data_IF_810479720214
#
_entry.id   IF_810479720214
#
_cell.length_a   1.000
_cell.length_b   1.000
_cell.length_c   1.000
_cell.angle_alpha   90.00
_cell.angle_beta   90.00
_cell.angle_gamma   90.00
#
_symmetry.space_group_name_H-M   'P 1'
#
loop_
_entity.id
_entity.type
_entity.pdbx_description
1 polymer ?
#
# COMPACT_ATOMS: atom_id res chain seq x y z
N UNK A 1 36.25 5.79 7.55
CA UNK A 1 34.77 5.08 7.06
C UNK A 1 34.20 5.03 8.57
N UNK A 2 33.17 5.83 9.49
CA UNK A 2 32.47 5.09 10.47
C UNK A 2 31.53 4.08 10.23
N UNK A 3 32.04 2.54 10.58
CA UNK A 3 31.49 1.16 10.41
C UNK A 3 29.83 1.69 11.10
N UNK A 4 29.32 2.20 10.78
CA UNK A 4 27.93 1.85 11.26
C UNK A 4 27.23 0.78 11.71
N UNK A 5 27.23 0.08 13.03
CA UNK A 5 26.83 -0.95 12.78
C UNK A 5 25.62 -1.35 13.38
N UNK A 6 24.28 -1.18 11.97
CA UNK A 6 23.17 -1.49 12.01
C UNK A 6 22.75 -3.00 12.17
N UNK A 7 22.30 -3.62 12.56
CA UNK A 7 21.90 -5.11 13.08
C UNK A 7 21.34 -5.25 11.46
N UNK A 8 22.19 -6.48 10.61
CA UNK A 8 21.99 -6.23 9.10
C UNK A 8 20.75 -7.03 9.06
N UNK A 9 19.24 -6.30 8.60
CA UNK A 9 18.15 -7.24 8.31
C UNK A 9 18.13 -8.67 7.38
N UNK A 10 17.99 -9.59 8.36
CA UNK A 10 17.61 -10.95 7.54
C UNK A 10 16.76 -10.78 6.10
N UNK A 11 17.49 -11.51 5.10
CA UNK A 11 16.59 -11.13 3.68
C UNK A 11 15.80 -12.68 4.23
N UNK A 12 14.57 -12.59 3.99
CA UNK A 12 13.68 -13.94 3.76
C UNK A 12 13.98 -14.60 3.03
N UNK A 13 13.59 -15.85 3.02
CA UNK A 13 13.45 -17.14 2.05
C UNK A 13 12.80 -16.07 0.32
N UNK A 14 11.33 -16.14 0.91
CA UNK A 14 10.39 -15.12 0.10
C UNK A 14 9.58 -13.96 1.18
N UNK A 15 9.51 -12.69 0.31
CA UNK A 15 8.94 -11.69 0.63
C UNK A 15 7.51 -11.94 1.47
N UNK A 16 7.21 -11.20 2.68
CA UNK A 16 5.59 -11.45 3.12
C UNK A 16 5.08 -10.59 2.76
N UNK A 17 5.26 -9.39 1.87
CA UNK A 17 4.25 -8.72 1.42
C UNK A 17 4.76 -8.45 -0.26
N UNK A 18 3.71 -8.78 -1.01
CA UNK A 18 3.34 -8.27 -2.51
C UNK A 18 2.61 -7.23 -2.97
N UNK A 19 2.93 -6.61 -3.68
CA UNK A 19 2.45 -5.51 -4.34
C UNK A 19 2.15 -6.14 -5.49
N UNK A 20 0.88 -6.91 -5.99
CA UNK A 20 0.43 -7.68 -7.30
C UNK A 20 -0.19 -6.87 -8.05
N UNK A 21 0.31 -6.62 -9.30
CA UNK A 21 -0.79 -5.32 -9.83
C UNK A 21 -1.13 -6.03 -10.64
N UNK A 22 -2.84 -6.66 -10.90
CA UNK A 22 -3.49 -7.65 -11.28
C UNK A 22 -3.99 -5.95 -12.58
N UNK A 23 -4.64 -5.20 -12.53
CA UNK A 23 -5.30 -4.65 -13.56
C UNK A 23 -4.46 -2.89 -13.09
N UNK A 24 -3.95 -2.23 -13.90
CA UNK A 24 -3.27 -1.14 -13.76
C UNK A 24 -3.82 0.10 -14.50
N UNK A 25 -5.61 -0.09 -14.45
CA UNK A 25 -5.87 0.58 -14.94
C UNK A 25 -6.95 1.86 -13.83
N UNK A 26 -7.18 3.03 -13.99
CA UNK A 26 -7.63 3.87 -12.58
C UNK A 26 -8.38 4.71 -13.62
N UNK A 27 -10.16 4.70 -12.96
CA UNK A 27 -11.01 5.30 -13.77
C UNK A 27 -10.85 7.01 -13.09
N UNK A 28 -9.93 7.57 -12.50
CA UNK A 28 -9.33 8.70 -11.78
C UNK A 28 -8.05 9.14 -12.60
N UNK A 29 -7.28 10.34 -12.70
CA UNK A 29 -6.35 10.83 -13.04
C UNK A 29 -5.94 12.31 -11.97
N UNK A 30 -5.63 11.48 -10.53
CA UNK A 30 -5.39 12.24 -9.69
C UNK A 30 -4.32 13.26 -9.97
N UNK A 31 -3.97 14.38 -9.68
CA UNK A 31 -2.65 15.22 -10.06
C UNK A 31 -1.55 14.61 -9.26
N UNK A 32 -1.96 14.11 -8.31
CA UNK A 32 -0.85 13.94 -6.95
C UNK A 32 -0.27 12.15 -7.59
N UNK A 33 -0.76 11.84 -8.84
CA UNK A 33 -0.76 10.37 -8.64
C UNK A 33 0.39 10.00 -9.77
N UNK A 34 1.67 9.82 -9.64
CA UNK A 34 3.00 9.42 -10.30
C UNK A 34 2.64 8.66 -12.01
N UNK A 35 1.50 7.18 -11.59
CA UNK A 35 1.54 7.13 -13.29
C UNK A 35 -0.05 7.69 -13.47
N UNK A 36 -0.60 7.95 -13.41
CA UNK A 36 -2.30 8.48 -13.75
C UNK A 36 -2.60 9.78 -13.73
N UNK A 37 -1.75 11.00 -12.82
CA UNK A 37 -1.44 12.16 -13.14
C UNK A 37 -0.55 12.84 -14.32
N UNK A 38 1.10 11.99 -14.11
CA UNK A 38 1.81 12.12 -14.84
C UNK A 38 1.45 12.63 -16.09
N UNK A 39 2.65 12.96 -17.10
CA UNK A 39 2.46 13.68 -18.30
C UNK A 39 2.92 12.82 -19.60
N UNK A 40 3.20 11.85 -19.35
CA UNK A 40 4.98 10.86 -19.46
C UNK A 40 3.59 9.61 -20.31
N UNK A 41 2.86 10.36 -21.75
CA UNK A 41 1.83 9.27 -22.41
C UNK A 41 2.36 7.87 -22.81
N UNK A 42 4.09 8.34 -22.93
CA UNK A 42 4.77 7.07 -23.84
C UNK A 42 4.72 5.99 -22.73
N UNK A 43 5.75 6.76 -21.36
CA UNK A 43 5.92 5.38 -20.83
C UNK A 43 4.41 4.72 -19.68
N UNK A 44 3.22 5.92 -19.90
CA UNK A 44 2.06 5.30 -19.59
C UNK A 44 1.57 3.76 -20.26
N UNK A 45 1.92 3.79 -21.69
CA UNK A 45 1.88 2.63 -22.80
C UNK A 45 1.97 1.64 -22.17
N UNK A 46 3.54 1.63 -21.40
CA UNK A 46 4.78 0.62 -21.10
C UNK A 46 3.87 -0.09 -19.16
N UNK A 47 3.67 0.77 -18.91
CA UNK A 47 2.98 0.39 -17.45
C UNK A 47 1.56 0.30 -17.32
N UNK A 48 0.78 0.48 -17.79
CA UNK A 48 -0.70 -0.18 -18.01
C UNK A 48 -1.01 -1.37 -18.66
N UNK A 49 -1.63 -2.38 -18.00
CA UNK A 49 -2.10 -3.68 -18.69
C UNK A 49 -2.78 -4.46 -18.04
N UNK A 50 -2.76 -5.24 -17.83
CA UNK A 50 -4.03 -6.80 -16.96
C UNK A 50 -2.85 -7.93 -17.19
N UNK A 51 -2.46 -8.49 -15.40
CA UNK A 51 -2.33 -9.79 -15.73
C UNK A 51 -3.38 -10.72 -15.99
N UNK A 52 -2.87 -11.52 -16.47
CA UNK A 52 -3.75 -13.26 -16.63
C UNK A 52 -3.65 -13.60 -15.32
N UNK A 53 -5.00 -14.21 -15.69
CA UNK A 53 -5.62 -15.05 -14.16
C UNK A 53 -4.68 -16.22 -13.58
N UNK A 54 -4.09 -17.10 -14.94
CA UNK A 54 -2.96 -18.14 -14.70
C UNK A 54 -1.92 -17.65 -14.34
N UNK A 55 -1.42 -16.67 -15.03
CA UNK A 55 -0.36 -16.29 -14.96
C UNK A 55 -0.33 -15.59 -12.66
N UNK A 56 -1.37 -14.74 -12.46
CA UNK A 56 -1.67 -14.01 -11.20
C UNK A 56 -1.52 -15.90 -10.38
N UNK A 57 -2.24 -17.14 -10.47
CA UNK A 57 -2.13 -18.64 -9.52
C UNK A 57 -0.96 -18.93 -9.36
N UNK A 58 -0.25 -18.62 -10.69
CA UNK A 58 1.12 -19.10 -11.15
C UNK A 58 2.25 -18.55 -9.61
N UNK A 59 1.77 -17.57 -9.66
CA UNK A 59 2.67 -16.29 -8.75
C UNK A 59 2.32 -16.84 -7.45
N UNK A 60 1.00 -16.54 -7.35
CA UNK A 60 0.13 -17.40 -5.57
C UNK A 60 0.33 -18.51 -5.28
N UNK A 61 0.81 -19.46 -5.91
CA UNK A 61 1.26 -20.86 -6.09
C UNK A 61 2.77 -20.92 -4.97
N UNK A 62 3.49 -20.71 -5.85
CA UNK A 62 4.91 -20.10 -5.78
C UNK A 62 4.61 -19.77 -4.01
N UNK A 63 4.29 -18.51 -3.37
CA UNK A 63 4.53 -17.31 -2.28
C UNK A 63 3.80 -18.16 -1.25
N UNK A 64 3.14 -19.19 -1.31
CA UNK A 64 2.25 -19.93 0.17
C UNK A 64 3.53 -20.34 1.39
N UNK A 65 4.52 -20.37 0.87
CA UNK A 65 4.93 -20.69 2.47
C UNK A 65 5.38 -19.57 3.06
N UNK A 66 5.61 -18.50 2.53
CA UNK A 66 5.76 -16.86 3.00
C UNK A 66 4.28 -16.59 4.09
N UNK A 67 3.35 -17.32 3.97
CA UNK A 67 1.71 -16.75 4.57
C UNK A 67 2.02 -15.18 3.88
N UNK A 68 1.92 -15.18 2.75
CA UNK A 68 1.78 -13.82 2.09
C UNK A 68 0.96 -12.33 2.63
N UNK A 69 1.04 -11.52 2.52
CA UNK A 69 -0.30 -10.44 2.55
C UNK A 69 0.16 -9.66 1.07
N UNK A 70 -0.93 -9.86 0.58
CA UNK A 70 -1.16 -8.54 -0.99
C UNK A 70 -2.41 -8.20 -0.89
N UNK A 71 -1.67 -6.87 -1.55
CA UNK A 71 -2.03 -5.86 -2.11
C UNK A 71 -2.25 -6.17 -3.38
N UNK A 72 -3.39 -6.53 -4.14
CA UNK A 72 -4.18 -6.67 -5.34
C UNK A 72 -4.34 -5.21 -6.86
N UNK A 73 -3.01 -4.69 -6.54
CA UNK A 73 -3.07 -3.59 -6.88
C UNK A 73 -2.39 -2.73 -6.39
N UNK A 74 -1.20 -1.96 -7.45
CA UNK A 74 -0.04 -0.97 -7.09
C UNK A 74 -0.94 0.59 -7.71
N UNK A 75 -0.91 0.83 -9.12
CA UNK A 75 -1.13 1.65 -9.09
C UNK A 75 -2.45 1.78 -9.89
N UNK A 76 -3.08 1.06 -9.99
CA UNK A 76 -4.65 0.94 -10.67
C UNK A 76 -5.71 1.02 -9.69
N UNK A 77 -7.00 1.45 -9.70
CA UNK A 77 -8.01 1.31 -9.19
C UNK A 77 -8.45 -0.20 -9.25
N UNK A 78 -8.08 -0.97 -7.52
CA UNK A 78 -8.54 -2.40 -7.50
C UNK A 78 -9.82 -3.11 -7.82
N UNK A 79 -10.84 -2.13 -7.52
CA UNK A 79 -12.63 -2.45 -8.05
C UNK A 79 -12.50 -2.48 -9.56
N UNK A 80 -11.97 -2.02 -10.46
CA UNK A 80 -11.59 -2.08 -11.76
C UNK A 80 -11.11 -3.61 -12.38
N UNK A 81 -9.77 -4.14 -11.78
CA UNK A 81 -9.73 -5.40 -11.68
C UNK A 81 -11.02 -6.33 -12.42
N UNK A 82 -10.06 -7.00 -13.92
CA UNK A 82 -11.06 -8.09 -14.43
C UNK A 82 -11.19 -9.33 -13.05
N UNK A 83 -12.59 -10.06 -13.19
CA UNK A 83 -12.63 -11.77 -11.99
C UNK A 83 -11.93 -10.74 -10.68
N UNK A 84 -12.26 -9.70 -10.13
CA UNK A 84 -11.37 -9.57 -9.15
C UNK A 84 -12.27 -10.48 -7.67
N UNK A 85 -13.75 -10.32 -7.74
CA UNK A 85 -13.94 -11.24 -6.82
C UNK A 85 -13.51 -12.74 -6.61
N UNK A 86 -12.97 -13.49 -8.06
CA UNK A 86 -12.56 -14.79 -8.32
C UNK A 86 -11.35 -14.68 -7.56
N UNK A 87 -10.14 -13.61 -8.11
CA UNK A 87 -9.00 -13.35 -7.56
C UNK A 87 -8.82 -13.19 -6.02
N UNK A 88 -9.49 -12.76 -4.91
CA UNK A 88 -9.51 -12.73 -3.81
C UNK A 88 -10.20 -13.45 -3.33
N UNK A 89 -11.12 -14.18 -3.94
CA UNK A 89 -11.90 -15.81 -3.43
C UNK A 89 -10.73 -16.76 -3.58
N UNK A 90 -10.22 -16.74 -4.47
CA UNK A 90 -8.82 -17.75 -5.11
C UNK A 90 -7.70 -17.36 -3.79
N UNK A 91 -7.43 -16.02 -3.34
CA UNK A 91 -6.19 -15.78 -2.48
C UNK A 91 -6.77 -15.95 -1.15
N UNK A 92 -8.05 -15.89 -0.53
CA UNK A 92 -8.61 -16.35 0.58
C UNK A 92 -8.96 -17.58 0.77
N UNK A 93 -9.18 -18.44 -0.12
CA UNK A 93 -9.51 -19.88 0.01
C UNK A 93 -7.61 -20.80 0.45
N UNK A 94 -6.80 -19.94 -0.43
CA UNK A 94 -5.37 -20.19 0.31
C UNK A 94 -5.06 -19.85 1.48
N UNK A 95 -5.53 -19.01 2.08
CA UNK A 95 -5.39 -18.00 3.80
C UNK A 95 -4.43 -17.14 3.31
N UNK A 96 -4.18 -16.67 1.92
CA UNK A 96 -3.37 -15.48 2.08
C UNK A 96 -4.28 -14.32 2.75
N UNK A 97 -3.41 -13.19 3.77
CA UNK A 97 -4.03 -11.80 4.04
C UNK A 97 -4.27 -11.18 2.52
N UNK A 98 -5.15 -10.28 2.69
CA UNK A 98 -5.52 -9.28 1.29
C UNK A 98 -5.65 -8.10 1.84
N UNK A 99 -5.41 -7.02 1.38
CA UNK A 99 -5.75 -5.84 1.70
C UNK A 99 -5.44 -4.52 0.62
N UNK A 100 -6.39 -3.90 0.43
CA UNK A 100 -5.90 -2.77 -0.42
C UNK A 100 -6.67 -1.32 -0.32
N UNK A 101 -6.61 -0.25 -0.69
CA UNK A 101 -6.54 1.08 -1.40
C UNK A 101 -7.58 1.05 -2.26
N UNK A 102 -8.93 1.86 -2.72
CA UNK A 102 -9.72 2.16 -3.32
C UNK A 102 -10.37 3.44 -3.62
N UNK A 103 -10.37 3.84 -4.61
CA UNK A 103 -11.28 5.08 -4.74
C UNK A 103 -12.45 5.19 -3.92
N UNK A 104 -12.88 4.24 -4.19
CA UNK A 104 -14.32 3.82 -3.57
C UNK A 104 -15.48 4.18 -4.77
N UNK A 105 -15.34 4.54 -5.73
CA UNK A 105 -16.52 5.49 -6.68
C UNK A 105 -17.19 4.02 -7.44
N UNK A 106 -16.88 2.81 -7.22
CA UNK A 106 -17.23 1.65 -8.17
C UNK A 106 -17.60 0.55 -7.54
N UNK A 107 -17.24 0.99 -5.93
CA UNK A 107 -17.91 -0.35 -4.97
C UNK A 107 -19.61 -0.26 -5.23
N UNK A 108 -19.88 -1.85 -5.29
CA UNK A 108 -21.20 -1.82 -5.26
C UNK A 108 -21.46 -3.12 -4.19
N UNK A 109 -22.77 -3.17 -3.47
CA UNK A 109 -23.33 -4.16 -2.66
C UNK A 109 -22.50 -5.18 -2.73
N UNK A 110 -23.15 -5.83 -4.27
CA UNK A 110 -22.45 -7.17 -4.72
C UNK A 110 -20.94 -7.66 -4.20
N UNK A 111 -20.07 -6.25 -4.74
CA UNK A 111 -18.59 -6.16 -4.13
C UNK A 111 -18.40 -5.95 -2.75
N UNK A 112 -19.25 -5.25 -1.65
CA UNK A 112 -19.28 -4.91 -0.15
C UNK A 112 -19.27 -6.65 0.32
N UNK A 113 -20.74 -6.99 -0.14
CA UNK A 113 -21.00 -9.01 0.76
C UNK A 113 -20.22 -9.47 0.16
N UNK A 114 -19.45 -9.46 -1.27
CA UNK A 114 -18.61 -10.46 -1.27
C UNK A 114 -17.13 -10.35 -0.09
N UNK A 115 -17.08 -8.93 -0.10
CA UNK A 115 -15.71 -8.75 0.97
C UNK A 115 -15.77 -9.59 2.34
N UNK A 116 -16.85 -9.43 2.91
CA UNK A 116 -17.03 -9.50 4.03
C UNK A 116 -17.41 -11.34 4.23
N UNK A 117 -18.36 -11.76 3.31
CA UNK A 117 -18.39 -12.82 3.03
C UNK A 117 -17.03 -14.16 2.74
N UNK A 118 -15.92 -13.39 2.13
CA UNK A 118 -14.42 -13.95 1.76
C UNK A 118 -13.73 -13.71 3.03
N UNK A 119 -14.02 -12.64 3.87
CA UNK A 119 -13.48 -11.98 5.64
C UNK A 119 -11.93 -11.28 4.66
N UNK A 120 -12.01 -10.38 3.66
CA UNK A 120 -11.21 -9.44 3.40
C UNK A 120 -10.39 -8.58 4.67
N UNK A 121 -9.08 -8.99 4.76
CA UNK A 121 -8.27 -8.36 5.91
C UNK A 121 -8.65 -7.09 6.23
N UNK A 122 -8.42 -5.98 5.30
CA UNK A 122 -8.64 -4.49 5.05
C UNK A 122 -8.78 -4.25 4.24
N UNK A 123 -9.67 -3.32 3.93
CA UNK A 123 -10.36 -2.23 2.62
C UNK A 123 -10.15 -0.70 3.35
N UNK A 124 -8.91 0.34 2.68
CA UNK A 124 -9.49 1.60 2.95
C UNK A 124 -9.52 2.29 1.87
N UNK A 125 -10.06 3.21 2.18
CA UNK A 125 -11.06 4.54 1.03
C UNK A 125 -10.38 5.89 1.07
N UNK A 126 -9.58 5.56 0.09
CA UNK A 126 -9.17 7.20 -0.78
C UNK A 126 -10.09 8.21 -0.33
N UNK A 127 -10.27 9.30 0.64
CA UNK A 127 -10.57 10.41 0.33
C UNK A 127 -10.10 11.71 0.16
N UNK A 128 -9.05 11.96 1.13
CA UNK A 128 -8.43 13.26 1.10
C UNK A 128 -8.93 14.26 0.86
N UNK A 129 -10.28 14.71 1.38
CA UNK A 129 -10.68 15.80 1.73
C UNK A 129 -12.05 15.78 2.48
N UNK A 130 -12.72 17.06 2.56
CA UNK A 130 -14.44 16.96 3.62
C UNK A 130 -14.80 18.23 3.22
N UNK A 131 -14.28 18.87 1.45
CA UNK A 131 -15.25 19.34 0.73
C UNK A 131 -15.08 18.63 -0.72
N UNK A 132 -16.09 18.95 -1.48
CA UNK A 132 -15.99 18.44 -3.23
C UNK A 132 -15.21 19.49 -3.67
N UNK A 133 -14.94 20.89 -3.18
CA UNK A 133 -13.90 21.84 -4.12
C UNK A 133 -12.40 20.94 -3.44
N UNK A 134 -12.29 20.57 -2.51
CA UNK A 134 -11.03 19.91 -1.99
C UNK A 134 -10.30 18.44 -2.65
N UNK A 135 -11.62 18.25 -2.50
CA UNK A 135 -11.36 16.46 -3.61
C UNK A 135 -11.37 17.12 -4.95
N UNK A 136 -11.70 17.50 -5.57
CA UNK A 136 -11.74 18.19 -6.83
C UNK A 136 -9.89 18.49 -7.18
N UNK A 137 -9.69 19.50 -6.32
CA UNK A 137 -8.17 19.68 -6.47
C UNK A 137 -7.27 18.80 -6.30
N UNK A 138 -7.39 17.62 -5.26
CA UNK A 138 -6.52 16.68 -4.97
C UNK A 138 -6.57 15.51 -5.38
N UNK A 139 -7.57 15.30 -5.84
CA UNK A 139 -8.03 14.03 -6.98
C UNK A 139 -8.92 13.89 -8.37
N UNK A 140 -8.97 15.24 -8.42
CA UNK A 140 -9.73 15.41 -10.28
C UNK A 140 -10.98 15.22 -10.23
N UNK A 141 -11.91 15.12 -9.25
CA UNK A 141 -13.38 14.46 -9.31
C UNK A 141 -13.85 15.23 -8.01
N UNK A 142 -15.56 15.70 -8.12
CA UNK A 142 -15.92 15.99 -7.43
C UNK A 142 -17.28 14.81 -6.55
N UNK A 143 -17.06 14.18 -6.84
CA UNK A 143 -17.69 12.85 -5.99
C UNK A 143 -17.57 12.53 -4.28
N UNK A 144 -17.56 13.30 -3.64
CA UNK A 144 -17.33 13.34 -2.26
C UNK A 144 -18.20 12.72 -1.85
N UNK A 145 -19.46 12.95 -1.76
CA UNK A 145 -20.68 12.52 -1.17
C UNK A 145 -20.51 10.95 -1.87
N UNK A 146 -20.63 10.39 -2.91
CA UNK A 146 -20.61 9.27 -3.62
C UNK A 146 -19.21 8.30 -2.83
N UNK A 147 -18.47 8.46 -2.40
CA UNK A 147 -17.10 8.14 -1.71
C UNK A 147 -18.05 7.49 -0.27
N UNK A 148 -18.27 8.97 0.33
CA UNK A 148 -19.06 8.76 1.97
C UNK A 148 -19.72 7.73 1.88
N UNK A 149 -20.64 7.87 0.99
CA UNK A 149 -21.80 6.92 0.76
C UNK A 149 -21.75 5.29 0.20
N UNK A 150 -20.30 5.25 -0.17
CA UNK A 150 -20.01 3.90 -0.36
C UNK A 150 -19.03 3.32 0.98
N UNK A 151 -18.37 4.46 1.60
CA UNK A 151 -17.60 4.04 2.92
C UNK A 151 -18.62 3.53 3.84
N UNK A 152 -20.03 4.58 4.35
CA UNK A 152 -21.41 3.68 4.84
C UNK A 152 -21.50 2.40 4.29
N UNK A 153 -21.89 2.49 2.70
CA UNK A 153 -22.45 0.81 2.41
C UNK A 153 -21.48 -0.29 2.61
N UNK A 154 -20.33 0.16 3.05
CA UNK A 154 -19.59 -1.21 3.43
C UNK A 154 -19.62 -1.32 4.71
N UNK A 155 -19.43 -0.25 5.27
CA UNK A 155 -20.01 -0.25 7.27
C UNK A 155 -21.54 -1.00 7.21
N UNK A 156 -22.42 -0.78 6.60
CA UNK A 156 -23.97 -1.21 6.52
C UNK A 156 -23.76 -2.52 6.42
N UNK A 157 -22.85 -3.08 5.22
CA UNK A 157 -23.12 -4.42 4.98
C UNK A 157 -22.31 -5.27 5.95
N UNK A 158 -20.89 -5.34 6.43
CA UNK A 158 -20.15 -5.94 7.61
C UNK A 158 -20.77 -5.60 8.59
N UNK A 159 -21.79 -4.52 8.82
CA UNK A 159 -22.02 -4.40 10.23
C UNK A 159 -22.19 -5.25 11.82
N UNK A 160 -21.89 -6.43 12.04
CA UNK A 160 -21.44 -6.10 13.46
C UNK A 160 -20.57 -7.68 13.19
N UNK A 161 -20.10 -7.55 11.66
CA UNK A 161 -18.52 -8.71 11.18
C UNK A 161 -17.46 -8.04 12.25
N UNK A 162 -16.55 -9.03 12.37
CA UNK A 162 -15.16 -8.70 12.34
C UNK A 162 -13.99 -7.97 11.01
N UNK A 163 -14.82 -8.65 9.99
CA UNK A 163 -13.88 -8.11 8.92
C UNK A 163 -14.71 -8.13 7.83
N UNK A 164 -14.58 -6.66 6.89
CA UNK A 164 -12.63 -5.80 6.89
C UNK A 164 -12.94 -4.87 7.81
N UNK A 165 -11.43 -5.50 8.22
CA UNK A 165 -11.45 -4.09 8.53
C UNK A 165 -11.01 -2.79 7.83
N UNK A 166 -12.11 -1.73 8.34
CA UNK A 166 -12.64 -0.62 7.12
C UNK A 166 -12.11 0.92 7.57
N UNK A 167 -11.73 1.32 7.22
CA UNK A 167 -10.59 2.64 6.77
C UNK A 167 -10.87 3.52 5.95
N UNK A 168 -10.23 4.99 6.62
CA UNK A 168 -10.38 5.71 5.43
C UNK A 168 -9.00 6.56 5.36
N UNK A 169 -8.35 6.85 4.17
CA UNK A 169 -6.52 7.28 3.96
C UNK A 169 -6.77 9.16 3.81
N UNK A 170 -6.51 9.56 4.05
CA UNK A 170 -5.91 11.04 3.87
C UNK A 170 -4.47 11.26 3.77
N UNK A 171 -4.40 11.69 2.34
CA UNK A 171 -2.76 12.23 1.65
C UNK A 171 -2.76 13.79 1.40
N UNK A 172 -1.99 13.96 2.83
CA UNK A 172 -1.55 15.51 3.05
C UNK A 172 -1.07 16.29 1.94
N UNK A 173 -1.69 17.12 1.45
CA UNK A 173 -1.18 18.05 0.36
C UNK A 173 -1.13 19.42 0.73
N UNK A 174 -1.08 20.70 -0.20
CA UNK A 174 -0.70 22.27 0.07
C UNK A 174 -2.32 22.57 0.09
N UNK A 175 -3.05 21.74 -0.86
CA UNK A 175 -4.46 21.94 -1.02
C UNK A 175 -5.83 21.24 0.05
N UNK A 176 -5.38 20.93 0.59
CA UNK A 176 -6.20 19.92 1.65
C UNK A 176 -5.50 19.90 3.41
N UNK A 177 -4.17 20.04 3.51
CA UNK A 177 -3.30 19.98 5.05
C UNK A 177 -4.44 21.06 5.92
N UNK A 178 -5.21 21.69 5.92
CA UNK A 178 -5.92 22.36 6.66
C UNK A 178 -7.17 21.79 6.91
N UNK A 179 -7.33 20.77 6.23
CA UNK A 179 -8.38 20.17 6.37
C UNK A 179 -8.33 18.75 7.44
N UNK A 180 -7.08 18.58 7.81
CA UNK A 180 -6.56 16.93 8.44
C UNK A 180 -7.27 16.76 9.51
N UNK A 181 -7.33 17.70 10.47
CA UNK A 181 -7.47 17.56 11.90
C UNK A 181 -9.30 17.69 11.60
N UNK A 182 -9.99 18.12 10.96
CA UNK A 182 -11.20 17.96 10.39
C UNK A 182 -11.32 16.55 10.39
N UNK A 183 -10.90 16.10 9.11
CA UNK A 183 -10.60 14.75 8.97
C UNK A 183 -10.91 13.67 9.85
N UNK A 184 -9.83 13.84 10.30
CA UNK A 184 -9.60 12.78 11.34
C UNK A 184 -10.74 12.62 12.68
N UNK A 185 -10.96 14.09 13.22
CA UNK A 185 -11.86 14.26 14.03
C UNK A 185 -13.32 13.82 13.52
N UNK A 186 -13.86 13.52 12.04
CA UNK A 186 -15.00 13.38 11.97
C UNK A 186 -14.82 11.87 11.20
N UNK A 187 -13.60 11.04 10.65
CA UNK A 187 -13.95 9.65 10.46
C UNK A 187 -13.62 8.89 11.45
N UNK A 188 -12.51 9.22 12.36
CA UNK A 188 -12.14 8.46 13.47
C UNK A 188 -13.32 7.51 13.99
N UNK A 189 -14.40 8.52 13.97
CA UNK A 189 -15.65 8.15 14.78
C UNK A 189 -16.61 6.92 14.02
N UNK A 190 -16.59 7.05 12.94
CA UNK A 190 -17.42 6.19 11.82
C UNK A 190 -16.44 5.30 11.80
N UNK A 191 -15.34 4.93 11.15
CA UNK A 191 -14.79 3.76 10.57
C UNK A 191 -13.60 3.32 11.86
N UNK A 192 -13.46 2.18 11.55
CA UNK A 192 -12.51 1.55 12.51
C UNK A 192 -11.09 1.86 12.50
N UNK A 193 -10.15 3.19 11.30
CA UNK A 193 -9.18 3.63 11.52
C UNK A 193 -9.33 4.83 10.19
N UNK A 194 -7.95 5.87 10.63
CA UNK A 194 -8.34 6.77 9.94
C UNK A 194 -6.65 6.89 9.61
N UNK A 195 -6.04 6.75 8.24
CA UNK A 195 -4.86 7.15 7.96
C UNK A 195 -4.61 8.10 7.15
N UNK A 196 -3.40 8.96 8.14
CA UNK A 196 -2.99 10.31 7.32
C UNK A 196 -1.28 10.18 7.03
N UNK A 197 -1.51 10.26 5.15
CA UNK A 197 0.25 9.89 5.08
C UNK A 197 1.17 10.80 4.32
N UNK A 198 1.77 11.38 4.23
CA UNK A 198 2.40 12.55 3.40
C UNK A 198 2.83 11.98 2.05
N UNK A 199 2.21 13.14 0.97
CA UNK A 199 2.08 12.65 -0.61
C UNK A 199 3.86 12.40 -1.00
N UNK A 200 3.66 11.41 -1.49
CA UNK A 200 5.47 11.49 -2.31
C UNK A 200 5.71 12.44 -3.71
N UNK A 201 6.23 13.42 -3.81
CA UNK A 201 6.45 14.01 -5.11
C UNK A 201 8.11 14.24 -5.37
N UNK A 202 8.26 14.06 -6.28
CA UNK A 202 9.71 14.68 -6.93
C UNK A 202 10.80 13.80 -6.16
N UNK A 203 10.28 12.22 -5.59
CA UNK A 203 11.19 11.12 -5.33
C UNK A 203 11.61 11.56 -4.09
N UNK A 204 10.39 12.14 -3.22
CA UNK A 204 10.07 12.24 -1.85
C UNK A 204 9.01 12.64 -1.26
N UNK A 205 8.88 12.19 -0.23
CA UNK A 205 7.82 12.21 0.93
C UNK A 205 7.83 13.56 1.09
N UNK A 206 6.74 14.50 0.86
CA UNK A 206 6.46 16.04 1.11
C UNK A 206 6.86 16.42 3.21
N UNK A 207 6.91 17.31 3.35
CA UNK A 207 6.52 17.86 4.89
C UNK A 207 7.62 16.67 5.83
N UNK A 208 8.67 15.59 5.09
CA UNK A 208 9.04 15.08 6.35
C UNK A 208 10.26 14.94 6.28
N UNK A 209 10.99 14.93 7.31
CA UNK A 209 12.04 15.03 7.84
C UNK A 209 12.51 14.01 8.15
N UNK A 210 13.40 12.98 7.95
CA UNK A 210 13.91 11.57 8.49
C UNK A 210 14.74 12.00 9.27
N UNK A 211 14.74 10.64 9.91
CA UNK A 211 16.24 10.96 11.36
C UNK A 211 17.56 11.05 10.16
N UNK A 212 18.24 11.69 11.63
CA UNK A 212 19.88 12.10 10.42
C UNK A 212 20.48 11.05 10.51
N UNK A 213 20.31 9.57 11.05
CA UNK A 213 21.35 8.15 10.18
C UNK A 213 20.52 7.60 9.49
N UNK A 214 20.29 7.39 8.39
CA UNK A 214 19.94 6.36 7.00
C UNK A 214 20.01 5.40 7.64
N UNK A 215 19.18 4.11 7.51
CA UNK A 215 18.84 2.85 8.04
C UNK A 215 19.11 2.32 6.41
N UNK A 216 18.79 1.08 6.16
CA UNK A 216 18.99 0.05 4.80
C UNK A 216 17.28 0.14 4.76
N UNK A 217 17.32 0.19 3.57
CA UNK A 217 15.39 0.47 3.39
C UNK A 217 14.58 -0.79 3.95
N UNK A 218 13.40 -1.25 4.61
CA UNK A 218 12.87 -2.09 5.14
C UNK A 218 12.10 -2.25 4.07
N UNK A 219 11.43 -1.74 2.90
CA UNK A 219 10.83 -2.30 1.53
C UNK A 219 11.94 -3.24 0.91
N UNK A 220 13.53 -3.26 0.84
CA UNK A 220 13.90 -3.87 -0.12
C UNK A 220 13.74 -5.12 1.12
N UNK A 221 13.44 -6.18 1.97
CA UNK A 221 13.47 -7.23 2.73
C UNK A 221 11.96 -7.39 3.06
N UNK A 222 10.84 -6.97 2.91
CA UNK A 222 9.50 -7.47 3.37
C UNK A 222 8.50 -7.13 2.29
N UNK A 223 9.09 -6.60 1.28
CA UNK A 223 7.86 -5.60 -0.21
C UNK A 223 8.45 -5.71 -1.50
N UNK A 224 7.61 -6.86 -2.01
CA UNK A 224 7.84 -6.85 -3.33
C UNK A 224 6.78 -6.36 -4.54
N UNK A 225 7.08 -5.29 -5.01
CA UNK A 225 6.45 -5.11 -5.97
C UNK A 225 6.19 -5.55 -7.26
N UNK A 226 4.94 -6.78 -7.85
CA UNK A 226 5.25 -7.41 -8.68
C UNK A 226 4.04 -6.26 -10.29
N UNK A 227 4.59 -6.35 -11.44
CA UNK A 227 3.91 -5.79 -12.07
C UNK A 227 2.76 -6.67 -13.00
N UNK A 228 2.28 -6.12 -13.61
CA UNK A 228 0.91 -7.26 -14.47
C UNK A 228 1.78 -7.96 -15.29
N UNK A 229 3.02 -7.52 -16.03
CA UNK A 229 3.58 -8.51 -16.89
C UNK A 229 4.92 -9.38 -16.23
N UNK A 230 4.98 -9.33 -15.00
CA UNK A 230 5.88 -9.77 -14.12
C UNK A 230 7.07 -9.36 -13.78
N UNK A 231 7.30 -8.15 -14.30
CA UNK A 231 8.07 -7.34 -13.52
C UNK A 231 8.40 -7.08 -12.55
N UNK A 232 9.72 -6.89 -11.67
CA UNK A 232 9.87 -6.68 -10.39
C UNK A 232 10.69 -4.95 -10.40
N UNK A 233 10.02 -4.07 -10.03
CA UNK A 233 10.23 -3.21 -9.49
C UNK A 233 11.54 -3.19 -8.29
N UNK A 234 12.23 -1.90 -8.27
CA UNK A 234 13.10 -1.84 -6.78
C UNK A 234 12.42 -1.67 -5.55
N UNK A 235 10.78 -0.57 -5.92
CA UNK A 235 9.91 -0.47 -4.77
C UNK A 235 8.61 0.05 -5.75
N UNK A 236 7.33 0.36 -4.29
CA UNK A 236 6.04 0.56 -5.17
C UNK A 236 6.34 2.10 -5.72
N UNK A 237 7.19 3.15 -5.38
CA UNK A 237 7.57 4.40 -5.95
C UNK A 237 8.34 4.66 -7.14
N UNK A 238 8.60 3.55 -7.50
CA UNK A 238 8.79 3.28 -9.20
C UNK A 238 7.90 3.12 -9.95
N UNK A 239 6.85 3.83 -10.33
CA UNK A 239 5.49 3.89 -11.08
C UNK A 239 5.70 3.74 -12.22
N UNK A 240 6.93 4.26 -12.94
CA UNK A 240 6.79 3.41 -14.40
C UNK A 240 8.35 2.05 -14.44
N UNK A 241 8.44 1.96 -13.38
CA UNK A 241 9.58 0.32 -13.66
C UNK A 241 10.70 0.72 -13.78
N UNK A 242 11.49 2.10 -13.87
CA UNK A 242 12.65 2.36 -14.83
C UNK A 242 13.96 1.28 -14.14
N UNK A 243 13.77 0.79 -12.94
CA UNK A 243 14.62 0.06 -12.00
C UNK A 243 14.28 -1.48 -12.31
N UNK A 244 13.85 -2.02 -12.71
CA UNK A 244 13.52 -3.37 -12.65
C UNK A 244 14.95 -4.63 -12.63
N UNK A 245 14.05 -5.14 -11.31
CA UNK A 245 14.97 -6.16 -10.68
C UNK A 245 15.04 -7.36 -11.37
N UNK A 246 13.89 -7.72 -12.07
CA UNK A 246 13.54 -9.33 -12.72
C UNK A 246 12.37 -9.48 -13.29
N UNK A 247 12.10 -10.53 -13.87
CA UNK A 247 10.94 -10.42 -14.58
C UNK A 247 10.57 -12.42 -13.92
N UNK A 248 9.25 -12.40 -13.06
CA UNK A 248 8.51 -13.52 -12.23
C UNK A 248 8.69 -14.43 -13.59
N UNK A 249 8.56 -14.64 -14.61
CA UNK A 249 7.64 -15.26 -15.33
C UNK A 249 8.82 -15.68 -15.91
N UNK A 250 9.89 -15.17 -16.22
CA UNK A 250 11.18 -15.10 -17.00
C UNK A 250 12.83 -15.52 -16.28
N UNK A 251 12.42 -15.73 -15.41
CA UNK A 251 13.90 -15.28 -14.37
C UNK A 251 13.51 -16.48 -13.31
N UNK A 252 12.85 -17.32 -13.29
CA UNK A 252 12.86 -18.99 -12.63
C UNK A 252 11.95 -18.57 -11.39
N UNK A 253 11.19 -17.68 -11.47
CA UNK A 253 10.11 -17.60 -10.01
C UNK A 253 10.07 -15.95 -9.66
N UNK A 254 9.43 -16.11 -8.37
CA UNK A 254 9.50 -14.92 -7.37
C UNK A 254 10.87 -15.02 -6.44
N UNK A 255 10.83 -16.43 -6.20
CA UNK A 255 12.22 -16.71 -5.14
C UNK A 255 13.15 -16.25 -5.86
N UNK A 256 13.36 -16.89 -6.88
CA UNK A 256 14.54 -16.09 -8.10
C UNK A 256 15.05 -15.02 -8.39
N UNK A 257 13.86 -14.17 -8.41
CA UNK A 257 14.02 -12.85 -8.91
C UNK A 257 14.24 -12.00 -7.35
N UNK A 258 13.68 -12.79 -6.07
CA UNK A 258 14.21 -11.95 -4.67
C UNK A 258 15.23 -12.26 -3.98
N UNK A 259 15.70 -13.37 -4.38
CA UNK A 259 17.31 -13.57 -4.07
C UNK A 259 18.36 -13.03 -5.72
N UNK A 260 17.88 -12.46 -6.43
CA UNK A 260 18.38 -12.37 -7.19
C UNK A 260 19.49 -11.12 -7.37
N UNK A 261 20.39 -11.40 -7.96
CA UNK A 261 21.82 -10.32 -8.10
C UNK A 261 21.76 -9.10 -7.85
N UNK A 262 20.31 -8.24 -8.85
CA UNK A 262 20.00 -6.97 -8.62
C UNK A 262 19.68 -6.49 -7.33
N UNK A 263 18.62 -7.20 -6.29
CA UNK A 263 18.16 -7.14 -5.22
C UNK A 263 18.87 -7.24 -4.39
N UNK A 264 19.95 -8.05 -4.50
CA UNK A 264 21.34 -8.21 -2.74
C UNK A 264 22.10 -7.24 -3.38
N UNK A 265 22.14 -6.86 -4.67
CA UNK A 265 23.67 -5.30 -5.03
C UNK A 265 22.53 -3.99 -4.58
N UNK A 266 21.41 -3.86 -4.72
CA UNK A 266 20.52 -3.11 -3.95
C UNK A 266 20.62 -2.92 -2.40
N UNK A 267 20.52 -4.30 -1.83
CA UNK A 267 20.72 -4.43 -0.36
C UNK A 267 22.15 -3.78 0.02
N UNK A 268 22.92 -4.53 -0.50
CA UNK A 268 24.35 -4.03 -0.07
C UNK A 268 24.46 -2.98 -0.29
N UNK A 269 24.75 -2.20 -1.03
CA UNK A 269 24.23 -0.65 -1.58
C UNK A 269 23.60 0.05 0.03
N UNK A 270 22.49 -0.31 0.40
CA UNK A 270 22.08 -0.13 1.56
C UNK A 270 22.77 -0.59 2.99
N UNK A 271 22.88 -1.46 2.84
CA UNK A 271 23.69 -1.91 4.25
C UNK A 271 25.34 -1.40 4.16
N UNK A 272 25.30 -0.84 3.31
CA UNK A 272 27.00 -0.42 3.58
C UNK A 272 27.16 1.12 3.58
N UNK A 273 26.72 1.89 3.59
CA UNK A 273 25.97 3.17 3.37
C UNK A 273 25.91 4.06 2.39
N UNK A 274 26.24 3.14 0.89
CA UNK A 274 26.41 3.30 -0.98
C UNK A 274 24.95 3.41 -1.23
N UNK A 275 23.91 4.33 -0.47
CA UNK A 275 22.60 3.70 -1.28
C UNK A 275 22.55 4.92 -2.27
N UNK A 276 23.43 5.85 -2.13
CA UNK A 276 23.48 6.77 -3.66
C UNK A 276 24.00 6.08 -4.85
N UNK A 277 24.33 4.77 -5.32
CA UNK A 277 24.50 4.12 -6.03
C UNK A 277 23.96 3.27 -6.60
N UNK A 278 22.32 3.68 -5.85
CA UNK A 278 20.75 3.45 -6.37
C UNK A 278 20.42 4.69 -6.90
N UNK A 279 20.22 4.70 -7.92
CA UNK A 279 19.37 6.39 -8.56
C UNK A 279 18.23 6.63 -7.75
N UNK A 280 17.51 6.08 -7.86
CA UNK A 280 16.06 5.90 -7.36
C UNK A 280 16.11 5.88 -5.78
N UNK A 281 16.97 6.08 -5.40
CA UNK A 281 17.17 5.60 -3.61
C UNK A 281 17.87 6.98 -3.01
N UNK A 282 18.63 7.76 -4.21
CA UNK A 282 19.68 8.90 -4.02
C UNK A 282 19.18 10.09 -2.77
N UNK A 283 18.13 10.18 -3.11
CA UNK A 283 17.33 12.04 -2.89
C UNK A 283 16.39 10.58 -1.96
N UNK A 284 15.81 9.73 -1.71
CA UNK A 284 14.79 8.98 -1.15
C UNK A 284 14.73 9.34 -0.04
N UNK A 285 13.25 9.89 0.48
CA UNK A 285 13.52 9.92 2.13
C UNK A 285 12.33 8.58 3.08
N UNK A 286 11.64 7.97 1.98
CA UNK A 286 11.14 7.23 2.32
C UNK A 286 11.13 6.33 2.76
N UNK A 287 12.11 5.77 3.03
CA UNK A 287 13.03 4.44 3.54
C UNK A 287 12.57 4.83 5.55
N UNK A 288 12.39 6.24 5.83
CA UNK A 288 11.88 6.64 7.32
C UNK A 288 10.85 5.99 7.81
N UNK A 289 10.03 5.94 6.61
CA UNK A 289 8.52 5.66 7.10
C UNK A 289 7.81 4.40 7.68
N UNK A 290 8.98 3.36 8.34
CA UNK A 290 8.86 2.19 8.70
C UNK A 290 9.28 1.96 10.75
N UNK A 291 9.03 2.77 11.00
CA UNK A 291 9.32 3.32 12.66
C UNK A 291 8.15 3.62 13.14
N UNK A 292 7.64 2.97 14.25
CA UNK A 292 6.62 3.58 14.41
C UNK A 292 7.06 3.71 16.14
N UNK A 293 5.97 4.78 16.76
CA UNK A 293 5.63 5.07 17.98
C UNK A 293 4.26 5.28 18.05
N UNK A 294 3.83 4.32 19.38
CA UNK A 294 2.74 4.06 19.47
C UNK A 294 1.88 5.26 20.68
N UNK A 295 1.19 5.60 20.82
CA UNK A 295 0.12 6.21 21.59
C UNK A 295 -1.10 6.28 22.18
N UNK A 296 -2.16 5.85 23.14
CA UNK A 296 -3.50 5.27 23.74
C UNK A 296 -3.72 6.71 24.09
N UNK A 297 -4.51 7.46 23.33
CA UNK A 297 -5.38 8.50 23.98
C UNK A 297 -6.89 8.58 23.96
N UNK A 298 -7.95 8.54 24.62
CA UNK A 298 -9.24 8.76 24.35
C UNK A 298 -9.82 7.51 23.91
N UNK A 299 -9.52 6.16 24.24
CA UNK A 299 -9.79 5.00 23.34
C UNK A 299 -9.40 4.80 22.23
N UNK A 300 -8.12 5.56 21.21
CA UNK A 300 -7.56 5.55 20.55
C UNK A 300 -6.08 5.18 20.31
N UNK A 301 -5.89 4.38 19.48
CA UNK A 301 -4.57 3.56 19.49
C UNK A 301 -3.73 4.11 18.24
N UNK A 302 -2.90 5.79 18.47
CA UNK A 302 -2.26 5.99 17.64
C UNK A 302 -1.16 5.81 17.55
N UNK A 303 -0.87 5.62 15.90
CA UNK A 303 0.49 4.25 15.80
C UNK A 303 1.24 5.76 14.81
N UNK A 304 2.55 6.40 14.96
CA UNK A 304 3.13 7.39 14.48
C UNK A 304 4.32 6.84 13.51
N UNK A 305 4.68 6.95 12.26
CA UNK A 305 5.60 7.04 11.85
C UNK A 305 6.24 8.05 10.75
N UNK A 306 7.34 8.90 10.36
CA UNK A 306 7.40 9.74 9.30
C UNK A 306 6.58 9.48 8.48
N UNK A 307 5.99 8.78 7.48
CA UNK A 307 5.38 8.54 6.54
C UNK A 307 4.03 8.48 6.85
N UNK A 308 3.44 7.76 8.10
CA UNK A 308 1.84 7.63 8.02
C UNK A 308 1.74 7.78 9.95
N UNK A 309 0.62 8.22 10.12
CA UNK A 309 0.05 8.62 11.12
C UNK A 309 -1.67 7.69 11.19
N UNK A 310 -1.68 6.38 12.08
CA UNK A 310 -2.87 5.73 12.24
C UNK A 310 -3.71 5.77 13.47
N UNK A 311 -4.89 6.56 12.91
CA UNK A 311 -5.72 6.68 14.03
C UNK A 311 -6.45 5.26 14.51
N UNK A 312 -6.32 4.47 15.48
CA UNK A 312 -6.73 3.34 15.44
C UNK A 312 -8.34 2.92 16.37
N UNK A 313 -9.35 2.93 16.17
CA UNK A 313 -10.28 3.00 16.99
C UNK A 313 -10.46 1.30 18.27
N UNK A 314 -9.90 1.40 19.16
CA UNK A 314 -9.42 0.02 20.28
C UNK A 314 -10.35 -0.80 19.97
N UNK A 315 -11.69 -0.29 20.27
CA UNK A 315 -12.88 -1.67 20.57
C UNK A 315 -13.24 -2.17 19.22
N UNK A 316 -12.25 -1.75 17.95
CA UNK A 316 -12.20 -2.33 16.32
C UNK A 316 -10.85 -3.00 15.89
N UNK A 317 -9.99 -3.36 17.31
CA UNK A 317 -8.97 -3.78 16.87
C UNK A 317 -8.66 -5.60 17.07
N UNK A 318 -10.66 -6.52 16.90
CA UNK A 318 -10.12 -7.72 16.96
C UNK A 318 -9.83 -8.21 15.88
N UNK A 319 -9.97 -7.52 14.26
CA UNK A 319 -9.23 -7.79 13.26
C UNK A 319 -8.00 -7.51 12.96
N UNK A 320 -7.41 -7.34 14.41
CA UNK A 320 -6.21 -6.59 13.68
C UNK A 320 -4.96 -7.55 14.58
N UNK A 321 -4.65 -8.70 13.56
CA UNK A 321 -3.45 -9.33 13.97
C UNK A 321 -1.91 -9.26 13.98
N UNK A 322 -1.11 -10.28 14.14
CA UNK A 322 -0.12 -10.18 14.09
C UNK A 322 1.01 -10.13 12.19
N UNK A 323 -0.12 -10.66 12.00
CA UNK A 323 -0.16 -11.31 10.75
C UNK A 323 -0.43 -10.24 9.72
N UNK A 324 -1.43 -9.38 10.06
CA UNK A 324 -1.90 -8.43 9.17
C UNK A 324 -0.62 -7.33 8.91
N UNK A 325 -0.11 -7.47 10.63
CA UNK A 325 1.75 -6.92 10.25
C UNK A 325 1.95 -5.60 10.68
N UNK A 326 1.44 -5.30 11.53
CA UNK A 326 1.68 -4.20 12.65
C UNK A 326 3.18 -5.15 13.25
N UNK A 327 3.63 -4.22 13.90
CA UNK A 327 5.01 -4.64 14.43
C UNK A 327 4.09 -4.59 15.89
N UNK A 328 5.12 -6.06 16.46
CA UNK A 328 4.83 -6.69 18.19
C UNK A 328 4.60 -5.41 18.98
N UNK A 329 2.98 -5.80 19.96
CA UNK A 329 2.53 -5.14 20.57
C UNK A 329 3.16 -5.84 22.33
N UNK A 330 4.01 -5.06 22.91
CA UNK A 330 4.15 -5.88 23.83
C UNK A 330 3.06 -6.17 25.44
N UNK A 331 2.21 -5.26 24.96
CA UNK A 331 0.95 -5.68 26.39
C UNK A 331 -0.86 -5.63 25.75
N UNK A 332 -0.93 -6.07 24.58
CA UNK A 332 -2.70 -6.49 24.29
C UNK A 332 -2.75 -7.71 24.60
#
# INVERSE_FOLDING_TARGET
MKEINHKKPQVPDLPERYLLDLKTTCNLKCPMCLLHGSDEEEKKKIAIGKMDIEAAKEILDEIMSAKPLIQPSMWGEPLLADNLIDHITNMKKRGISVCFNTNGLTLTEKLASCFVDVKLDSIFFSVDAMTPETLKKVRGVDKLEKIARNVELMLKIRDHATFPRIGVSFTVQKENENETDEFVSHWIKIVDVVRVGAVFADGKLTGIKPPKERTPCHALYQTMPIHFNGDVSICCFDSFGEQVMGNVFKDGGVKAVWKGKKLQEVRHYHETGQWDEVPFCKDCNAWSGYIYEDEVKDGILIRRSPQFIYYNRMDRLESWHKDIRGHEHPDL
#
